data_IF_945746091010
#
_entry.id   IF_945746091010
#
_cell.length_a   1.000
_cell.length_b   1.000
_cell.length_c   1.000
_cell.angle_alpha   90.00
_cell.angle_beta   90.00
_cell.angle_gamma   90.00
#
_symmetry.space_group_name_H-M   'P 1'
#
loop_
_entity.id
_entity.type
_entity.pdbx_description
1 polymer ?
#
# COMPACT_ATOMS: atom_id res chain seq x y z
N UNK A 1 -5.55 -17.28 8.01
CA UNK A 1 -5.23 -17.17 6.68
C UNK A 1 -5.08 -16.15 6.23
N UNK A 2 -4.90 -16.02 4.85
CA UNK A 2 -5.30 -14.47 4.20
C UNK A 2 -6.66 -14.60 3.95
N UNK A 3 -7.62 -13.21 4.08
CA UNK A 3 -8.60 -13.20 3.46
C UNK A 3 -8.84 -12.51 2.05
N UNK A 4 -9.38 -10.58 1.69
CA UNK A 4 -9.37 -10.31 0.84
C UNK A 4 -7.94 -9.70 0.15
N UNK A 5 -8.04 -8.96 -0.63
CA UNK A 5 -7.17 -7.96 -1.16
C UNK A 5 -8.30 -6.50 -0.93
N UNK A 6 -7.11 -5.74 0.15
CA UNK A 6 -8.00 -4.73 0.27
C UNK A 6 -7.63 -3.35 0.34
N UNK A 7 -6.30 -3.43 -0.45
CA UNK A 7 -5.51 -2.18 -0.78
C UNK A 7 -4.72 -2.57 -1.86
N UNK A 8 -4.74 -1.20 -2.55
CA UNK A 8 -3.83 -1.06 -3.70
C UNK A 8 -3.21 0.31 -3.79
N UNK A 9 -2.00 0.06 -3.69
CA UNK A 9 -1.38 1.61 -3.34
C UNK A 9 -0.84 2.28 -4.73
N UNK A 10 -1.00 3.07 -5.18
CA UNK A 10 -0.36 3.88 -6.45
C UNK A 10 0.14 4.73 -6.26
N UNK A 11 1.60 4.93 -6.91
CA UNK A 11 2.13 5.85 -6.41
C UNK A 11 2.01 7.09 -8.09
N UNK A 12 1.58 8.01 -7.45
CA UNK A 12 1.78 9.16 -8.86
C UNK A 12 2.57 10.75 -8.60
N UNK A 13 2.41 11.50 -10.01
CA UNK A 13 3.15 12.71 -9.71
C UNK A 13 2.47 13.56 -8.83
N UNK A 14 0.88 13.71 -9.05
CA UNK A 14 0.59 14.83 -8.41
C UNK A 14 -1.24 14.45 -7.92
N UNK A 15 -0.60 14.52 -6.65
CA UNK A 15 -1.99 14.11 -5.67
C UNK A 15 -3.05 14.76 -6.15
N UNK A 16 -3.54 15.90 -6.33
CA UNK A 16 -4.57 16.69 -6.55
C UNK A 16 -5.44 16.25 -7.82
N UNK A 17 -4.04 15.99 -8.61
CA UNK A 17 -4.95 15.57 -10.30
C UNK A 17 -5.09 14.08 -10.18
N UNK A 18 -4.83 13.13 -9.40
CA UNK A 18 -4.69 11.77 -9.47
C UNK A 18 -6.43 11.65 -8.72
N UNK A 19 -6.47 12.41 -7.18
CA UNK A 19 -7.56 12.84 -6.64
C UNK A 19 -8.67 12.93 -7.69
N UNK A 20 -8.62 13.88 -8.26
CA UNK A 20 -9.72 14.28 -9.50
C UNK A 20 -9.95 13.58 -10.60
N UNK A 21 -8.85 12.68 -10.90
CA UNK A 21 -9.23 11.68 -11.94
C UNK A 21 -9.63 10.23 -11.89
N UNK A 22 -9.04 9.69 -10.56
CA UNK A 22 -10.26 9.11 -9.96
C UNK A 22 -11.19 9.04 -9.56
N UNK A 23 -11.82 9.67 -8.81
CA UNK A 23 -13.19 10.26 -8.44
C UNK A 23 -13.81 10.82 -9.57
N UNK A 24 -13.43 11.44 -10.65
CA UNK A 24 -14.43 11.22 -12.19
C UNK A 24 -14.60 10.62 -12.65
N UNK A 25 -13.22 9.45 -13.07
CA UNK A 25 -13.70 8.21 -13.75
C UNK A 25 -14.64 7.28 -13.26
N UNK A 26 -14.26 6.81 -11.93
CA UNK A 26 -14.76 5.62 -11.43
C UNK A 26 -15.73 6.26 -10.37
N UNK A 27 -16.06 7.21 -10.05
CA UNK A 27 -17.18 7.89 -8.64
C UNK A 27 -16.84 7.04 -7.90
N UNK A 28 -15.22 6.99 -7.48
CA UNK A 28 -14.52 7.11 -5.78
C UNK A 28 -15.17 8.29 -5.13
N UNK A 29 -14.76 7.97 -3.83
CA UNK A 29 -15.27 9.40 -3.64
C UNK A 29 -13.80 9.23 -1.67
N UNK A 30 -13.23 10.80 -1.97
CA UNK A 30 -12.27 10.79 -1.18
C UNK A 30 -12.47 10.50 0.08
N UNK A 31 -11.57 10.04 1.34
CA UNK A 31 -12.09 9.22 2.39
C UNK A 31 -11.07 10.38 3.29
N UNK A 32 -10.00 10.21 2.97
CA UNK A 32 -9.12 10.81 4.00
C UNK A 32 -7.47 11.42 3.22
N UNK A 33 -6.97 12.56 3.58
CA UNK A 33 -5.63 12.76 3.07
C UNK A 33 -4.55 12.82 4.10
N UNK A 34 -3.54 12.56 4.14
CA UNK A 34 -2.44 12.54 4.72
C UNK A 34 -1.34 12.64 4.61
N UNK A 35 0.53 12.42 5.14
CA UNK A 35 1.75 12.43 4.93
C UNK A 35 1.90 11.78 6.15
N UNK A 36 3.09 10.81 5.44
CA UNK A 36 3.62 9.79 5.93
C UNK A 36 5.53 11.07 6.14
N UNK A 37 6.10 11.33 7.02
CA UNK A 37 7.24 11.86 7.32
C UNK A 37 8.52 10.91 7.27
N UNK A 38 8.03 9.78 7.82
CA UNK A 38 8.75 8.88 7.94
C UNK A 38 9.33 8.40 6.42
N UNK A 39 8.13 8.13 5.53
CA UNK A 39 8.56 7.01 4.47
C UNK A 39 8.42 8.25 3.13
N UNK A 40 8.06 9.65 3.37
CA UNK A 40 8.33 10.48 2.62
C UNK A 40 7.13 10.37 1.13
N UNK A 41 6.41 10.59 1.95
CA UNK A 41 5.02 10.86 0.73
C UNK A 41 3.64 11.37 1.50
N UNK A 42 2.76 12.11 0.51
CA UNK A 42 1.79 12.40 0.75
C UNK A 42 0.58 11.51 0.11
N UNK A 43 -0.86 11.32 0.93
CA UNK A 43 -1.50 10.52 0.30
C UNK A 43 -2.91 10.59 0.22
N UNK A 44 -4.01 10.15 -0.25
CA UNK A 44 -5.20 9.70 0.03
C UNK A 44 -6.39 8.39 -0.31
N UNK A 45 -7.03 8.55 -0.07
CA UNK A 45 -7.38 7.27 0.55
C UNK A 45 -8.71 7.32 0.04
N UNK A 46 -9.17 6.32 -0.68
CA UNK A 46 -10.20 6.33 -1.75
C UNK A 46 -10.68 4.75 -1.45
N UNK A 47 -12.07 4.37 -0.68
CA UNK A 47 -12.54 3.27 -0.15
C UNK A 47 -13.45 3.22 -2.07
N UNK A 48 -12.82 1.14 -1.97
CA UNK A 48 -13.54 0.61 -2.63
C UNK A 48 -13.90 -0.85 -2.49
N UNK A 49 -14.72 -0.87 -2.25
CA UNK A 49 -15.24 -2.50 -2.28
C UNK A 49 -14.71 -3.09 -0.49
N UNK A 50 -13.92 -3.84 -0.35
CA UNK A 50 -14.12 -4.55 0.94
C UNK A 50 -12.81 -3.91 1.28
N UNK A 51 -11.65 -2.65 0.27
CA UNK A 51 -10.48 -2.22 1.16
C UNK A 51 -10.73 -0.70 0.93
N UNK A 52 -9.57 -0.41 -0.31
CA UNK A 52 -9.28 1.04 -0.69
C UNK A 52 -7.94 1.02 -1.58
N UNK A 53 -8.02 2.12 -2.38
CA UNK A 53 -6.97 2.66 -3.32
C UNK A 53 -6.47 3.20 -2.29
N UNK A 54 -4.72 3.46 -2.24
CA UNK A 54 -4.03 4.42 -1.64
C UNK A 54 -3.46 5.21 -2.86
N UNK A 55 -3.16 6.89 -3.30
CA UNK A 55 -3.24 7.43 -3.86
C UNK A 55 -1.72 8.02 -3.27
N UNK A 56 -0.65 8.16 -3.33
CA UNK A 56 0.70 8.61 -2.82
C UNK A 56 1.63 9.10 -3.53
N UNK A 57 1.86 10.45 -3.39
CA UNK A 57 2.76 11.06 -4.38
C UNK A 57 4.12 11.90 -3.22
N UNK A 58 5.33 11.19 -3.79
CA UNK A 58 6.59 11.01 -2.88
C UNK A 58 7.13 12.95 -2.31
N UNK A 59 7.46 12.72 -1.43
CA UNK A 59 7.70 14.18 -0.87
C UNK A 59 9.46 14.37 -0.86
N UNK A 60 9.96 13.37 -1.00
CA UNK A 60 11.34 12.85 -0.56
C UNK A 60 11.95 11.73 -1.88
N UNK A 61 12.63 12.51 -2.80
CA UNK A 61 13.16 11.63 -3.68
C UNK A 61 14.13 10.28 -2.66
N UNK A 62 14.61 10.58 -1.70
CA UNK A 62 15.31 9.55 -1.35
C UNK A 62 14.85 9.08 -0.29
N UNK A 63 13.38 8.73 -0.77
CA UNK A 63 12.86 7.79 0.52
C UNK A 63 12.06 6.42 -1.33
N UNK A 64 11.63 5.52 -0.27
CA UNK A 64 11.44 4.18 -1.19
C UNK A 64 10.10 4.89 -2.22
N UNK A 65 9.12 5.48 -1.98
CA UNK A 65 8.17 6.02 -3.06
C UNK A 65 8.59 6.98 -3.67
N UNK A 66 9.36 7.97 -3.33
CA UNK A 66 10.43 9.04 -4.48
C UNK A 66 11.36 8.22 -4.95
N UNK A 67 11.91 7.32 -4.72
CA UNK A 67 12.82 6.14 -5.68
C UNK A 67 11.99 5.38 -6.31
N UNK A 68 10.98 4.97 -5.70
CA UNK A 68 10.00 4.06 -7.25
C UNK A 68 9.23 4.84 -7.98
N UNK A 69 8.72 6.38 -7.92
CA UNK A 69 8.74 6.83 -8.81
C UNK A 69 9.80 7.38 -10.04
N UNK A 70 10.95 7.53 -9.30
CA UNK A 70 12.25 8.25 -10.15
C UNK A 70 12.65 6.85 -11.50
N UNK A 71 12.46 5.60 -11.06
CA UNK A 71 12.95 4.64 -11.15
C UNK A 71 12.04 3.93 -12.52
N UNK A 72 10.41 3.65 -12.06
CA UNK A 72 9.51 3.21 -12.53
C UNK A 72 8.57 4.16 -13.09
N UNK A 73 8.39 5.36 -12.61
CA UNK A 73 7.49 6.16 -13.16
C UNK A 73 6.22 6.14 -12.37
N UNK A 74 5.00 6.42 -13.15
CA UNK A 74 3.85 6.61 -12.06
C UNK A 74 3.21 4.60 -11.96
N UNK A 75 2.49 4.09 -11.34
CA UNK A 75 1.90 2.83 -11.16
C UNK A 75 1.76 2.37 -9.49
N UNK A 76 1.71 1.00 -9.73
CA UNK A 76 1.31 -0.03 -8.47
C UNK A 76 2.74 0.32 -7.26
N UNK A 77 2.23 0.63 -7.17
CA UNK A 77 3.67 0.52 -5.77
C UNK A 77 3.43 -0.92 -4.57
N UNK A 78 2.21 -1.32 -4.17
CA UNK A 78 2.25 -2.41 -3.05
C UNK A 78 0.34 -2.86 -3.38
N UNK A 79 0.76 -4.10 -3.00
CA UNK A 79 -0.85 -4.39 -2.36
C UNK A 79 -1.10 -4.88 -1.18
N UNK A 80 -2.31 -4.89 -0.50
CA UNK A 80 -2.58 -5.50 0.47
C UNK A 80 -3.18 -6.31 1.04
N UNK A 81 -2.96 -7.41 1.46
CA UNK A 81 -3.83 -8.82 1.65
C UNK A 81 -4.17 -8.99 3.33
N UNK A 82 -5.75 -8.77 3.26
CA UNK A 82 -5.82 -8.91 4.56
C UNK A 82 -5.20 -10.16 5.40
N UNK A 83 -5.55 -10.11 6.53
CA UNK A 83 -5.21 -11.02 7.43
C UNK A 83 -5.57 -10.77 8.82
N UNK A 84 -6.32 -11.45 9.74
CA UNK A 84 -6.15 -11.29 10.99
C UNK A 84 -5.42 -11.65 12.20
N UNK A 85 -4.42 -12.04 11.55
CA UNK A 85 -3.50 -12.89 12.46
C UNK A 85 -2.05 -12.44 11.70
N UNK A 86 -1.49 -11.60 12.17
CA UNK A 86 -0.43 -10.86 11.31
C UNK A 86 0.92 -11.60 11.57
N UNK A 87 0.78 -12.02 13.13
CA UNK A 87 2.04 -12.85 13.72
C UNK A 87 2.32 -13.96 13.02
N UNK A 88 1.03 -14.66 13.23
CA UNK A 88 0.92 -16.07 12.18
C UNK A 88 1.00 -16.15 11.03
N UNK A 89 0.49 -15.42 10.44
CA UNK A 89 1.07 -15.25 8.81
C UNK A 89 2.33 -15.13 8.51
N UNK A 90 3.27 -14.26 9.58
CA UNK A 90 4.48 -13.87 9.12
C UNK A 90 5.10 -15.29 9.54
N UNK A 91 4.51 -16.02 10.57
CA UNK A 91 5.65 -17.10 10.80
C UNK A 91 5.44 -18.20 10.64
N UNK A 92 4.49 -18.41 9.74
CA UNK A 92 4.22 -19.13 8.19
C UNK A 92 5.23 -18.76 7.10
N UNK A 93 5.11 -17.62 6.74
CA UNK A 93 6.18 -17.09 5.63
C UNK A 93 7.40 -17.53 5.77
N UNK A 94 7.71 -17.18 6.97
CA UNK A 94 9.31 -16.98 7.45
C UNK A 94 9.60 -18.69 7.84
N UNK A 95 8.83 -19.39 8.03
CA UNK A 95 9.26 -20.93 7.97
C UNK A 95 9.09 -21.47 6.62
N UNK A 96 8.76 -20.54 5.82
CA UNK A 96 8.82 -21.24 4.20
C UNK A 96 10.12 -20.85 3.56
N UNK A 97 10.58 -19.72 4.70
CA UNK A 97 11.82 -19.33 3.98
C UNK A 97 11.99 -18.17 3.48
N UNK A 98 11.19 -17.54 3.58
CA UNK A 98 11.38 -16.32 2.42
C UNK A 98 11.14 -15.04 4.04
N UNK A 99 11.48 -13.71 3.15
CA UNK A 99 11.81 -12.64 4.06
C UNK A 99 10.66 -12.09 4.13
N UNK A 100 10.62 -11.82 6.08
CA UNK A 100 9.37 -10.39 5.55
C UNK A 100 9.57 -9.22 6.90
N UNK A 101 9.45 -8.07 6.58
CA UNK A 101 9.46 -7.04 7.38
C UNK A 101 8.58 -7.22 8.28
N UNK A 102 8.65 -7.33 9.63
CA UNK A 102 8.17 -7.64 10.86
C UNK A 102 8.33 -6.32 12.22
N UNK A 103 8.69 -5.31 11.57
CA UNK A 103 9.37 -4.58 12.86
C UNK A 103 8.16 -4.03 13.03
N UNK A 104 7.03 -3.56 12.70
CA UNK A 104 5.65 -3.30 13.12
C UNK A 104 4.76 -4.41 13.76
N UNK A 105 4.13 -4.40 14.69
CA UNK A 105 2.99 -5.09 15.23
C UNK A 105 2.34 -5.37 14.32
N UNK A 106 1.40 -4.50 13.55
CA UNK A 106 0.02 -4.29 13.08
C UNK A 106 0.14 -4.13 11.50
N UNK A 107 1.46 -4.65 10.51
CA UNK A 107 1.57 -4.55 9.50
C UNK A 107 2.93 -5.20 9.43
N UNK A 108 3.35 -6.36 8.23
CA UNK A 108 4.17 -6.93 7.64
C UNK A 108 4.42 -6.54 6.51
N UNK A 109 5.50 -6.38 5.36
CA UNK A 109 5.81 -6.48 4.61
C UNK A 109 6.65 -7.52 3.90
N UNK A 110 6.21 -7.95 2.80
CA UNK A 110 6.99 -8.98 1.98
C UNK A 110 7.55 -8.31 0.90
N UNK A 111 8.81 -8.56 0.42
CA UNK A 111 9.93 -7.89 -0.06
C UNK A 111 9.67 -8.56 -1.48
N UNK A 112 9.08 -7.79 -2.35
CA UNK A 112 9.12 -8.35 -4.26
C UNK A 112 9.80 -9.52 -4.53
N UNK A 113 11.24 -9.52 -4.03
CA UNK A 113 12.09 -10.22 -4.47
C UNK A 113 11.67 -12.23 -4.21
N UNK A 114 10.90 -11.69 -3.42
CA UNK A 114 10.21 -13.61 -2.66
C UNK A 114 8.97 -13.66 -3.34
N UNK A 115 8.41 -12.70 -4.75
CA UNK A 115 6.79 -12.48 -4.93
C UNK A 115 7.01 -12.72 -6.47
N UNK A 116 7.60 -12.38 -6.96
CA UNK A 116 7.74 -12.12 -8.29
C UNK A 116 7.58 -10.75 -8.71
N UNK A 117 8.03 -9.98 -7.88
CA UNK A 117 8.04 -8.48 -8.08
C UNK A 117 6.64 -7.88 -7.54
N UNK A 118 5.92 -8.17 -6.78
CA UNK A 118 4.66 -8.12 -5.80
C UNK A 118 5.61 -7.68 -4.94
N UNK A 119 5.12 -6.41 -4.33
CA UNK A 119 5.40 -6.01 -3.10
C UNK A 119 4.20 -5.98 -2.01
N UNK A 120 3.97 -6.88 -0.81
CA UNK A 120 2.65 -7.43 -0.31
C UNK A 120 2.72 -6.68 1.00
N UNK A 121 2.27 -6.13 1.92
CA UNK A 121 1.57 -5.56 2.60
C UNK A 121 0.62 -6.75 3.28
N UNK A 122 0.77 -7.08 4.27
CA UNK A 122 -0.11 -7.38 5.15
C UNK A 122 -0.71 -6.92 6.40
N UNK A 123 -2.00 -7.02 6.62
CA UNK A 123 -2.59 -5.98 7.33
C UNK A 123 -4.03 -6.29 7.21
N UNK A 124 -4.53 -5.53 8.62
CA UNK A 124 -6.35 -5.62 8.98
C UNK A 124 -7.01 -5.25 7.98
N UNK A 125 -8.20 -5.36 7.96
CA UNK A 125 -9.55 -4.63 6.98
C UNK A 125 -9.67 -3.35 8.05
N UNK A 126 -9.68 -2.19 7.52
CA UNK A 126 -9.87 -1.04 7.60
C UNK A 126 -11.42 -1.00 7.74
N UNK A 127 -12.04 0.42 9.09
CA UNK A 127 -13.36 -0.10 8.38
C UNK A 127 -13.75 1.73 7.75
N UNK A 128 -14.76 1.72 6.81
CA UNK A 128 -15.09 3.54 6.30
C UNK A 128 -16.04 3.61 6.69
N UNK A 129 -16.42 4.59 7.22
CA UNK A 129 -17.85 5.27 8.06
C UNK A 129 -18.18 6.33 7.36
#
# INVERSE_FOLDING_TARGET
>A
MLGDVIELSVVVRDLDEAIARFTTLFGLALHTRGESKEFGFKNAILPLGAGHIELMEPTDPNKPVGKFLAKKGEGVYLVGFETEDIPGAVKNIKEKGARVDDRRPDIAWVHPGETNGLFVELRKREQYH
#
